data_IF_621339565832
#
_entry.id   IF_621339565832
#
_cell.length_a   1.000
_cell.length_b   1.000
_cell.length_c   1.000
_cell.angle_alpha   90.00
_cell.angle_beta   90.00
_cell.angle_gamma   90.00
#
_symmetry.space_group_name_H-M   'P 1'
#
loop_
_entity.id
_entity.type
_entity.pdbx_description
1 polymer ?
#
# COMPACT_ATOMS: atom_id res chain seq x y z
N UNK A 1 -26.74 -2.07 -8.01
CA UNK A 1 -27.34 -2.71 -9.00
C UNK A 1 -26.41 -2.37 -10.27
N UNK A 2 -25.42 -3.12 -10.69
CA UNK A 2 -24.47 -3.04 -12.57
C UNK A 2 -25.85 -3.12 -13.25
N UNK A 3 -26.24 -1.68 -14.09
CA UNK A 3 -26.97 -1.54 -15.14
C UNK A 3 -25.95 -1.71 -16.29
N UNK A 4 -25.96 -3.26 -16.60
CA UNK A 4 -26.15 -3.77 -17.76
C UNK A 4 -25.94 -3.72 -18.53
N UNK A 5 -28.00 -3.68 -18.78
CA UNK A 5 -28.36 -3.45 -19.86
C UNK A 5 -28.01 -1.91 -20.64
N UNK A 6 -27.44 -1.25 -20.49
CA UNK A 6 -26.66 -0.20 -21.32
C UNK A 6 -25.94 -0.80 -22.62
N UNK A 7 -25.43 -1.45 -22.14
CA UNK A 7 -24.62 -2.91 -23.29
C UNK A 7 -25.16 -3.15 -24.18
N UNK A 8 -26.56 -3.89 -23.96
CA UNK A 8 -27.61 -4.06 -24.96
C UNK A 8 -27.89 -2.73 -25.69
N UNK A 9 -28.60 -1.78 -24.97
CA UNK A 9 -28.77 -0.69 -25.79
C UNK A 9 -28.28 -0.19 -26.67
N UNK A 10 -27.23 -0.08 -26.40
CA UNK A 10 -26.06 0.97 -27.31
C UNK A 10 -25.34 -0.04 -28.06
N UNK A 11 -24.88 -1.83 -28.08
CA UNK A 11 -24.61 -2.23 -29.45
C UNK A 11 -23.25 -2.57 -29.06
N UNK A 12 -22.89 -2.23 -27.89
CA UNK A 12 -21.21 -1.88 -27.49
C UNK A 12 -20.79 -3.52 -27.79
N UNK A 13 -19.88 -3.23 -28.33
CA UNK A 13 -18.18 -4.14 -28.70
C UNK A 13 -18.08 -4.42 -27.63
N UNK A 14 -17.16 -6.06 -27.34
CA UNK A 14 -16.72 -6.54 -26.39
C UNK A 14 -15.63 -5.67 -26.02
N UNK A 15 -14.71 -4.83 -26.39
CA UNK A 15 -14.08 -4.22 -25.58
C UNK A 15 -14.86 -2.70 -25.09
N UNK A 16 -15.90 -2.16 -25.79
CA UNK A 16 -16.81 -1.06 -25.44
C UNK A 16 -17.56 -1.75 -24.63
N UNK A 17 -17.90 -2.53 -24.09
CA UNK A 17 -18.92 -3.80 -23.05
C UNK A 17 -17.66 -3.78 -21.40
N UNK A 18 -16.34 -4.22 -21.85
CA UNK A 18 -15.56 -4.04 -20.95
C UNK A 18 -15.01 -2.64 -20.40
N UNK A 19 -15.07 -1.50 -21.29
CA UNK A 19 -14.94 -0.62 -20.65
C UNK A 19 -15.76 0.53 -20.23
N UNK A 20 -16.80 -0.19 -20.43
CA UNK A 20 -18.43 0.22 -19.35
C UNK A 20 -18.37 -0.70 -18.09
N UNK A 21 -17.93 -1.72 -17.93
CA UNK A 21 -17.70 -2.77 -16.74
C UNK A 21 -16.64 -1.96 -15.82
N UNK A 22 -15.51 -0.98 -16.76
CA UNK A 22 -14.51 -0.26 -15.94
C UNK A 22 -14.89 0.79 -15.45
N UNK A 23 -16.16 1.60 -15.93
CA UNK A 23 -16.32 2.74 -15.54
C UNK A 23 -17.45 2.81 -13.97
N UNK A 24 -18.00 1.67 -14.54
CA UNK A 24 -18.83 0.96 -13.08
C UNK A 24 -17.98 1.00 -11.51
N UNK A 25 -16.92 0.04 -11.81
CA UNK A 25 -16.05 -0.13 -11.00
C UNK A 25 -15.81 0.87 -10.70
N UNK A 26 -14.84 1.72 -11.50
CA UNK A 26 -14.24 2.89 -11.21
C UNK A 26 -15.69 4.20 -10.63
N UNK A 27 -16.33 4.37 -10.47
CA UNK A 27 -17.39 5.03 -9.77
C UNK A 27 -17.55 4.27 -8.33
N UNK A 28 -18.17 2.91 -8.07
CA UNK A 28 -17.92 2.18 -7.34
C UNK A 28 -16.67 2.47 -6.31
N UNK A 29 -15.22 2.35 -6.90
CA UNK A 29 -14.20 2.28 -5.87
C UNK A 29 -13.87 4.12 -5.49
N UNK A 30 -14.22 4.74 -6.29
CA UNK A 30 -14.32 6.09 -5.63
C UNK A 30 -15.97 6.28 -5.26
N UNK A 31 -16.72 6.04 -4.92
CA UNK A 31 -17.39 6.27 -3.55
C UNK A 31 -17.17 5.45 -2.42
N UNK A 32 -16.00 4.42 -2.51
CA UNK A 32 -15.64 3.90 -1.43
C UNK A 32 -14.88 4.41 -0.85
N UNK A 33 -13.42 4.90 -1.52
CA UNK A 33 -12.02 5.71 -0.91
C UNK A 33 -12.44 6.93 -0.73
N UNK A 34 -13.28 7.65 -1.53
CA UNK A 34 -13.72 9.00 -1.59
C UNK A 34 -14.82 9.18 -1.71
N UNK A 35 -15.82 9.23 -0.93
CA UNK A 35 -17.21 9.13 -0.64
C UNK A 35 -17.80 11.08 -1.12
N UNK A 36 -16.66 11.46 -0.17
CA UNK A 36 -17.17 13.45 -0.70
C UNK A 36 -16.09 14.52 -1.51
N UNK A 37 -15.58 13.64 -2.75
CA UNK A 37 -15.07 14.19 -3.80
C UNK A 37 -15.41 14.07 -5.03
N UNK A 38 -15.42 15.31 -5.88
CA UNK A 38 -16.01 15.96 -6.75
C UNK A 38 -15.74 14.26 -7.90
N UNK A 39 -16.76 13.92 -8.17
CA UNK A 39 -16.46 12.97 -9.08
C UNK A 39 -17.29 13.11 -10.49
N UNK A 40 -16.46 12.59 -11.75
CA UNK A 40 -17.59 12.67 -12.67
C UNK A 40 -17.96 11.39 -12.97
N UNK A 41 -19.23 11.05 -13.21
CA UNK A 41 -20.04 10.37 -13.46
C UNK A 41 -20.27 10.00 -14.81
N UNK A 42 -21.37 8.85 -14.96
CA UNK A 42 -21.77 8.40 -16.16
C UNK A 42 -22.89 9.12 -16.76
N UNK A 43 -23.05 9.61 -17.63
CA UNK A 43 -24.33 10.50 -18.36
C UNK A 43 -25.47 9.71 -18.21
N UNK A 44 -26.79 10.13 -18.32
CA UNK A 44 -28.45 9.62 -18.43
C UNK A 44 -28.18 9.11 -20.00
N UNK A 45 -27.73 8.95 -20.72
CA UNK A 45 -27.66 8.74 -22.18
C UNK A 45 -26.39 7.83 -22.60
N UNK A 46 -26.00 7.88 -23.73
CA UNK A 46 -24.63 7.34 -24.03
C UNK A 46 -23.63 7.30 -23.04
N UNK A 47 -22.59 5.84 -22.87
CA UNK A 47 -21.91 6.02 -21.55
C UNK A 47 -20.75 6.14 -22.50
N UNK A 48 -20.70 6.39 -23.64
CA UNK A 48 -19.20 6.36 -24.62
C UNK A 48 -19.03 7.75 -24.74
N UNK A 49 -19.79 8.77 -24.26
CA UNK A 49 -20.04 9.97 -24.40
C UNK A 49 -19.22 11.03 -23.29
N UNK A 50 -19.18 9.93 -22.14
CA UNK A 50 -18.11 10.24 -20.91
C UNK A 50 -17.14 10.51 -21.07
N UNK A 51 -16.24 11.29 -20.11
CA UNK A 51 -14.77 10.93 -19.83
C UNK A 51 -14.29 10.28 -19.43
N UNK A 52 -15.14 9.77 -18.40
CA UNK A 52 -14.79 8.24 -17.54
C UNK A 52 -14.55 7.05 -18.61
N UNK A 53 -15.72 7.04 -19.92
CA UNK A 53 -15.39 5.91 -20.32
C UNK A 53 -14.66 6.09 -21.68
N UNK A 54 -13.96 7.48 -22.41
CA UNK A 54 -13.21 7.42 -22.82
C UNK A 54 -11.28 7.07 -22.55
N UNK A 55 -11.58 7.45 -21.09
CA UNK A 55 -9.87 6.58 -20.21
C UNK A 55 -10.19 5.23 -19.57
N UNK A 56 -11.29 4.65 -19.28
CA UNK A 56 -11.72 3.17 -19.54
C UNK A 56 -11.60 2.60 -20.74
N UNK A 57 -11.80 3.08 -21.98
CA UNK A 57 -11.46 2.30 -22.84
C UNK A 57 -10.18 1.99 -23.30
N UNK A 58 -9.23 3.52 -23.07
CA UNK A 58 -7.67 3.15 -23.64
C UNK A 58 -7.16 2.35 -22.37
N UNK A 59 -7.88 2.34 -21.24
CA UNK A 59 -7.34 1.50 -20.12
C UNK A 59 -7.14 0.43 -21.11
N UNK A 60 -8.61 -0.33 -21.36
CA UNK A 60 -8.83 -1.94 -21.87
C UNK A 60 -8.08 -2.27 -22.46
N UNK A 61 -7.88 -1.29 -23.90
CA UNK A 61 -7.09 -1.21 -25.26
C UNK A 61 -5.58 -1.41 -24.29
N UNK A 62 -4.64 -0.29 -23.77
CA UNK A 62 -3.64 -0.33 -23.35
C UNK A 62 -3.00 -1.46 -22.70
N UNK A 63 -4.25 -1.98 -21.26
CA UNK A 63 -3.92 -3.38 -20.58
C UNK A 63 -3.73 -5.06 -21.12
N UNK A 64 -4.63 -4.77 -22.55
CA UNK A 64 -5.17 -6.31 -23.11
C UNK A 64 -3.97 -6.98 -23.06
N UNK A 65 -4.33 -8.41 -22.14
CA UNK A 65 -3.35 -9.48 -21.75
C UNK A 65 -2.32 -9.13 -20.88
N UNK A 66 -2.00 -7.81 -20.51
CA UNK A 66 -1.22 -7.70 -19.22
C UNK A 66 -2.07 -7.81 -18.10
N UNK A 67 -2.99 -7.23 -17.77
CA UNK A 67 -3.95 -7.41 -16.98
C UNK A 67 -4.85 -8.47 -17.02
N UNK A 68 -4.76 -9.26 -15.98
CA UNK A 68 -6.45 -9.82 -15.90
C UNK A 68 -7.86 -9.59 -15.56
N UNK A 69 -8.87 -10.03 -15.66
CA UNK A 69 -10.02 -9.13 -15.52
C UNK A 69 -10.55 -8.87 -14.28
N UNK A 70 -9.98 -10.41 -13.59
CA UNK A 70 -10.31 -10.12 -11.68
C UNK A 70 -9.35 -8.58 -11.16
N UNK A 71 -8.05 -8.38 -12.09
CA UNK A 71 -6.79 -7.75 -11.10
C UNK A 71 -7.18 -6.42 -11.55
N UNK A 72 -8.90 -5.84 -12.64
CA UNK A 72 -9.06 -4.52 -12.66
C UNK A 72 -9.65 -3.85 -11.57
N UNK A 73 -9.78 -4.38 -10.70
CA UNK A 73 -10.06 -3.88 -9.14
C UNK A 73 -9.74 -3.25 -8.52
N UNK A 74 -8.29 -4.20 -8.10
CA UNK A 74 -6.98 -3.85 -7.98
C UNK A 74 -6.36 -2.66 -8.42
N UNK A 75 -6.20 -3.14 -9.48
CA UNK A 75 -5.76 -1.80 -10.31
C UNK A 75 -6.22 -0.55 -10.59
N UNK A 76 -7.40 -0.28 -10.25
CA UNK A 76 -8.44 1.09 -10.06
C UNK A 76 -7.85 1.42 -8.53
N UNK A 77 -8.00 0.62 -7.86
CA UNK A 77 -8.00 0.94 -6.19
C UNK A 77 -6.13 1.13 -6.20
N UNK A 78 -5.15 1.24 -6.75
CA UNK A 78 -3.84 1.43 -6.70
C UNK A 78 -3.72 2.53 -7.08
N UNK A 79 -4.25 2.89 -7.86
CA UNK A 79 -4.36 4.64 -8.81
C UNK A 79 -5.09 5.29 -7.44
N UNK A 80 -5.93 5.31 -7.17
CA UNK A 80 -6.85 6.17 -6.28
C UNK A 80 -5.90 5.66 -4.76
N UNK A 81 -5.31 5.47 -4.29
CA UNK A 81 -4.81 5.47 -3.19
C UNK A 81 -3.07 5.47 -3.33
N UNK A 82 -2.68 5.43 -4.33
CA UNK A 82 -0.99 5.67 -4.56
C UNK A 82 -1.60 7.62 -4.39
N UNK A 83 -2.15 8.33 -5.35
CA UNK A 83 -2.37 9.34 -5.42
C UNK A 83 -3.34 10.36 -3.92
N UNK A 84 -3.95 9.55 -3.68
CA UNK A 84 -4.43 9.97 -2.18
C UNK A 84 -3.00 10.51 -0.50
N UNK A 85 -2.33 9.23 -1.32
CA UNK A 85 -0.91 9.63 -0.39
C UNK A 85 0.29 10.65 -1.00
N UNK A 86 -0.26 11.37 -2.57
CA UNK A 86 0.11 12.97 -2.56
C UNK A 86 -0.19 13.81 -2.05
N UNK A 87 0.44 14.50 -1.13
CA UNK A 87 -0.21 15.77 -0.26
C UNK A 87 0.80 16.25 0.11
N UNK A 88 0.13 17.91 0.11
CA UNK A 88 1.78 18.77 0.36
C UNK A 88 0.75 19.14 1.90
N UNK A 89 0.28 18.37 2.60
CA UNK A 89 -0.61 18.69 3.66
C UNK A 89 -1.88 19.51 4.05
N UNK A 90 -2.36 19.89 2.68
CA UNK A 90 -2.72 20.91 2.58
C UNK A 90 -3.80 20.56 1.14
N UNK A 91 -3.60 20.31 0.02
CA UNK A 91 -4.25 19.93 -1.40
C UNK A 91 -3.58 18.36 -0.93
N UNK A 92 -4.65 17.42 -1.65
CA UNK A 92 -4.04 16.04 -2.24
C UNK A 92 -4.01 16.18 -4.09
N UNK A 93 -3.43 14.99 -4.44
CA UNK A 93 -3.43 15.25 -6.03
C UNK A 93 -4.56 14.95 -6.30
N UNK A 94 -4.58 15.62 -7.45
CA UNK A 94 -6.45 15.29 -8.36
C UNK A 94 -6.39 13.96 -8.88
N UNK A 95 -7.80 13.70 -8.38
CA UNK A 95 -7.69 12.15 -8.70
C UNK A 95 -9.03 12.08 -9.77
N UNK A 96 -8.38 12.24 -11.09
CA UNK A 96 -9.40 11.58 -12.58
C UNK A 96 -9.68 10.73 -13.28
N UNK A 97 -9.93 10.74 -13.41
CA UNK A 97 -9.98 8.73 -14.90
C UNK A 97 -8.91 9.03 -15.48
N UNK A 98 -8.34 10.13 -15.87
CA UNK A 98 -6.85 10.28 -16.90
C UNK A 98 -5.67 9.53 -15.65
N UNK A 99 -6.17 9.58 -14.60
CA UNK A 99 -4.94 8.54 -13.83
C UNK A 99 -4.87 6.98 -14.36
N UNK A 100 -5.92 6.53 -14.54
CA UNK A 100 -5.86 5.19 -14.88
C UNK A 100 -5.04 4.98 -15.89
N UNK A 101 -4.33 5.48 -17.30
CA UNK A 101 -3.68 5.22 -18.15
C UNK A 101 -2.16 5.99 -18.40
N UNK A 102 -1.44 5.06 -19.26
CA UNK A 102 -0.08 5.56 -19.26
C UNK A 102 0.96 5.21 -18.65
N UNK A 103 2.13 5.32 -18.78
CA UNK A 103 3.22 4.69 -17.77
C UNK A 103 3.54 5.33 -16.33
N UNK A 104 2.76 6.44 -16.18
CA UNK A 104 2.45 6.42 -14.34
C UNK A 104 1.33 5.69 -13.82
N UNK A 105 0.68 5.73 -14.40
CA UNK A 105 -0.79 4.40 -13.97
C UNK A 105 -0.59 3.04 -14.01
N UNK A 106 0.78 2.62 -15.22
CA UNK A 106 1.36 1.31 -14.71
C UNK A 106 2.63 1.34 -13.73
N UNK A 107 3.45 1.97 -13.47
CA UNK A 107 4.67 2.50 -12.30
C UNK A 107 3.73 2.12 -11.06
N UNK A 108 2.74 2.92 -10.99
CA UNK A 108 1.52 2.96 -9.29
C UNK A 108 1.33 1.78 -8.99
N UNK A 109 0.58 0.87 -10.57
CA UNK A 109 0.16 -0.25 -10.42
C UNK A 109 0.91 -0.95 -10.22
N UNK A 110 2.40 -1.51 -10.46
CA UNK A 110 3.30 -2.31 -10.12
C UNK A 110 4.51 -2.48 -8.58
N UNK A 111 4.05 -0.96 -8.72
CA UNK A 111 4.91 -0.31 -6.88
C UNK A 111 3.56 -0.96 -6.24
N UNK A 112 2.55 -0.82 -6.17
CA UNK A 112 1.09 -1.37 -5.41
C UNK A 112 0.85 -2.63 -5.32
N UNK A 113 1.48 -3.25 -6.70
CA UNK A 113 0.54 -5.28 -6.36
C UNK A 113 1.72 -5.68 -6.11
N UNK A 114 3.43 -5.31 -5.63
CA UNK A 114 4.36 -5.20 -5.30
C UNK A 114 4.44 -5.79 -3.41
N UNK A 115 3.93 -4.13 -3.20
CA UNK A 115 3.63 -4.20 -1.89
C UNK A 115 2.28 -5.00 -1.51
N UNK A 116 0.99 -5.14 -1.63
CA UNK A 116 -0.10 -5.85 -1.93
C UNK A 116 0.24 -7.06 -1.96
N UNK A 117 0.64 -7.51 -2.77
CA UNK A 117 1.17 -9.11 -2.73
C UNK A 117 2.32 -9.57 -2.17
N UNK A 118 3.40 -9.50 -1.32
CA UNK A 118 3.94 -9.09 -0.15
C UNK A 118 3.31 -9.29 1.05
N UNK A 119 1.94 -8.24 1.16
CA UNK A 119 1.39 -7.90 2.53
C UNK A 119 0.57 -9.28 2.29
N UNK A 120 -0.21 -9.57 0.89
CA UNK A 120 -0.76 -11.19 0.72
C UNK A 120 -0.44 -12.36 0.91
N UNK A 121 1.16 -12.40 1.14
CA UNK A 121 2.02 -13.43 1.01
C UNK A 121 2.55 -13.71 2.72
N UNK A 122 2.33 -12.79 3.21
CA UNK A 122 2.57 -12.60 4.72
C UNK A 122 0.88 -13.12 5.51
N UNK A 123 -0.25 -12.24 4.95
CA UNK A 123 -1.64 -12.84 5.38
C UNK A 123 -1.77 -14.41 4.94
N UNK A 124 -1.32 -14.82 4.37
CA UNK A 124 -2.08 -16.05 4.24
C UNK A 124 -0.44 -17.22 3.88
N UNK A 125 0.41 -17.37 4.97
CA UNK A 125 1.25 -17.82 4.71
C UNK A 125 0.73 -19.40 3.75
N UNK A 126 1.32 -19.75 3.17
CA UNK A 126 2.19 -21.15 2.95
C UNK A 126 3.16 -21.29 3.62
N UNK A 127 3.13 -21.62 5.10
CA UNK A 127 3.56 -21.54 6.22
C UNK A 127 4.68 -22.95 5.81
N UNK A 128 6.18 -22.36 5.65
CA UNK A 128 7.63 -22.68 5.80
C UNK A 128 8.40 -21.92 7.00
N UNK A 129 8.08 -22.49 8.04
CA UNK A 129 8.63 -21.69 9.21
C UNK A 129 10.25 -20.85 9.13
N UNK A 130 10.92 -22.42 8.32
CA UNK A 130 12.36 -21.69 8.13
C UNK A 130 12.52 -19.86 7.02
N UNK A 131 11.81 -20.22 6.10
CA UNK A 131 11.40 -19.06 5.65
C UNK A 131 11.30 -17.70 6.27
N UNK A 132 10.48 -17.64 7.45
CA UNK A 132 9.86 -16.52 8.11
C UNK A 132 11.26 -16.22 8.95
N UNK A 133 11.87 -17.07 9.48
CA UNK A 133 12.73 -16.33 10.48
C UNK A 133 13.79 -15.54 9.84
N UNK A 134 14.05 -16.16 8.69
CA UNK A 134 15.32 -15.93 8.10
C UNK A 134 15.33 -14.10 8.13
N UNK A 135 13.70 -14.30 7.10
CA UNK A 135 13.13 -13.19 7.03
C UNK A 135 12.77 -11.94 8.03
N UNK A 136 13.01 -12.30 8.93
CA UNK A 136 12.70 -11.86 10.28
C UNK A 136 13.91 -10.71 10.83
N UNK A 137 14.71 -12.03 11.04
CA UNK A 137 16.44 -11.46 11.27
C UNK A 137 17.35 -10.50 9.66
N UNK A 138 16.72 -10.53 8.74
CA UNK A 138 17.04 -9.70 7.68
C UNK A 138 16.27 -8.71 7.56
N UNK A 139 15.24 -8.20 8.32
CA UNK A 139 14.63 -7.26 8.32
C UNK A 139 15.45 -6.34 9.64
N UNK A 140 15.45 -7.08 10.71
CA UNK A 140 16.10 -6.38 11.60
C UNK A 140 18.00 -6.47 11.38
N UNK A 141 18.48 -6.81 10.64
CA UNK A 141 19.51 -6.14 10.04
C UNK A 141 19.67 -5.06 9.38
N UNK A 142 18.31 -5.26 8.64
CA UNK A 142 18.57 -3.89 7.58
C UNK A 142 18.35 -2.55 8.62
N UNK A 143 17.19 -2.66 9.90
CA UNK A 143 17.22 -1.38 10.48
C UNK A 143 18.59 -1.12 10.86
N UNK A 144 18.84 -2.25 11.46
CA UNK A 144 20.44 -1.89 12.46
C UNK A 144 21.26 -1.39 11.25
N UNK A 145 21.35 -1.40 10.20
CA UNK A 145 22.32 -0.91 8.77
C UNK A 145 21.69 0.39 8.99
N UNK A 146 20.77 0.46 8.68
CA UNK A 146 19.94 2.34 8.44
C UNK A 146 20.67 3.11 9.67
N UNK A 147 20.55 2.29 10.99
CA UNK A 147 20.80 3.65 12.30
C UNK A 147 22.74 3.56 11.85
N UNK A 148 22.96 2.43 12.05
CA UNK A 148 24.69 2.73 11.70
C UNK A 148 25.12 3.67 10.73
N UNK A 149 24.17 3.74 9.37
CA UNK A 149 24.24 4.93 8.32
C UNK A 149 24.06 5.74 8.61
N UNK A 150 22.98 6.76 9.62
CA UNK A 150 22.65 7.83 10.17
C UNK A 150 23.17 8.02 11.13
N UNK A 151 23.67 7.56 12.23
CA UNK A 151 24.21 7.82 13.66
C UNK A 151 25.77 7.30 13.96
N UNK A 152 26.16 6.82 12.78
CA UNK A 152 27.57 6.09 13.56
C UNK A 152 27.29 4.46 13.80
N UNK A 153 28.81 3.69 13.75
CA UNK A 153 28.58 2.50 14.42
C UNK A 153 28.38 2.44 15.71
N UNK A 154 28.73 3.20 16.68
CA UNK A 154 28.52 3.30 18.03
C UNK A 154 27.50 4.17 18.71
N UNK A 155 26.61 4.20 17.78
CA UNK A 155 25.52 5.01 18.22
C UNK A 155 24.75 4.37 19.31
N UNK A 156 23.56 4.96 20.19
CA UNK A 156 22.99 4.23 21.61
C UNK A 156 21.91 5.22 21.97
N UNK A 157 21.15 4.29 23.44
CA UNK A 157 20.04 4.72 23.37
C UNK A 157 19.12 6.18 23.09
N UNK A 158 20.39 6.67 23.56
CA UNK A 158 20.00 8.47 23.34
C UNK A 158 19.84 8.99 22.00
N UNK A 159 20.46 8.59 21.04
CA UNK A 159 20.68 8.94 19.42
C UNK A 159 19.20 8.86 19.22
N UNK A 160 18.71 6.93 19.65
CA UNK A 160 17.51 6.38 19.29
C UNK A 160 16.84 6.90 20.23
N UNK A 161 16.36 7.29 21.07
CA UNK A 161 15.44 8.32 22.00
C UNK A 161 15.32 9.52 21.66
N UNK A 162 16.08 10.25 21.06
CA UNK A 162 16.11 11.80 20.59
C UNK A 162 14.82 11.51 18.82
N UNK A 163 14.91 10.60 17.61
CA UNK A 163 14.37 10.01 16.82
C UNK A 163 12.73 9.58 17.10
N UNK A 164 12.59 8.96 18.74
CA UNK A 164 11.58 8.42 19.11
C UNK A 164 10.61 9.70 19.48
N UNK A 165 11.43 10.41 20.35
CA UNK A 165 10.54 11.50 20.67
C UNK A 165 10.11 12.42 19.73
N UNK A 166 11.12 12.75 19.00
CA UNK A 166 11.00 13.61 17.37
C UNK A 166 10.25 13.03 16.84
N UNK A 167 9.31 11.63 16.76
CA UNK A 167 8.57 11.02 16.20
C UNK A 167 9.06 11.04 14.31
N UNK A 168 10.35 11.27 14.42
CA UNK A 168 11.16 10.85 12.97
C UNK A 168 11.18 9.11 12.97
N UNK A 169 10.98 8.26 13.82
CA UNK A 169 10.73 6.61 14.18
C UNK A 169 9.50 6.55 12.97
N UNK A 170 8.55 7.47 12.93
CA UNK A 170 7.25 7.13 12.80
C UNK A 170 7.43 6.71 10.91
N UNK A 171 8.00 8.02 10.43
CA UNK A 171 8.53 7.96 9.10
C UNK A 171 9.05 7.14 8.82
N UNK A 172 10.00 6.73 9.25
CA UNK A 172 11.16 5.73 8.75
C UNK A 172 10.26 4.60 8.92
N UNK A 173 9.63 4.14 10.05
CA UNK A 173 8.48 2.92 9.79
C UNK A 173 7.89 3.14 8.16
N UNK A 174 7.11 3.79 8.29
CA UNK A 174 6.22 4.39 6.76
C UNK A 174 7.22 3.89 5.21
N UNK A 175 8.40 4.70 5.62
CA UNK A 175 9.26 4.16 4.59
C UNK A 175 10.10 2.92 4.39
N UNK A 176 9.71 1.87 5.58
CA UNK A 176 10.22 0.74 5.55
C UNK A 176 11.73 1.00 5.61
N UNK A 177 12.31 1.77 6.36
CA UNK A 177 13.70 2.12 6.84
C UNK A 177 13.71 1.03 8.55
N UNK A 178 12.99 0.95 9.05
CA UNK A 178 12.49 1.02 10.46
C UNK A 178 11.52 -0.25 10.28
N UNK A 179 11.90 -1.83 10.69
CA UNK A 179 10.96 -2.98 10.69
C UNK A 179 10.12 -3.13 11.47
N UNK A 180 8.97 -3.24 11.31
CA UNK A 180 7.73 -3.63 12.29
C UNK A 180 8.18 -4.73 13.46
N UNK A 181 9.50 -5.75 13.02
CA UNK A 181 9.84 -6.97 14.08
C UNK A 181 10.63 -5.62 15.42
N UNK A 182 11.08 -5.10 14.85
CA UNK A 182 11.93 -3.72 15.64
C UNK A 182 11.01 -3.14 16.51
N UNK A 183 10.07 -2.63 16.19
CA UNK A 183 8.78 -2.24 16.62
C UNK A 183 7.76 -3.35 18.04
N UNK A 184 7.97 -4.01 17.74
CA UNK A 184 7.01 -5.67 17.86
C UNK A 184 8.35 -6.04 19.17
N UNK A 185 10.02 -5.83 19.26
CA UNK A 185 10.64 -5.87 20.03
C UNK A 185 10.92 -5.30 21.09
N UNK A 186 11.47 -3.86 20.46
CA UNK A 186 12.05 -2.56 21.00
C UNK A 186 11.24 -2.40 22.50
N UNK A 187 11.69 -2.29 23.53
CA UNK A 187 11.15 -1.61 24.40
C UNK A 187 11.30 -0.43 24.70
N UNK A 188 11.66 0.20 24.37
CA UNK A 188 12.10 1.92 24.36
C UNK A 188 11.02 2.61 23.35
N UNK A 189 10.64 1.22 22.45
CA UNK A 189 9.13 1.84 21.61
C UNK A 189 8.50 1.50 22.43
N UNK A 190 8.05 0.68 23.02
CA UNK A 190 6.70 0.52 23.96
C UNK A 190 6.75 1.28 25.34
N UNK A 191 7.68 1.69 25.62
CA UNK A 191 7.94 3.11 26.55
C UNK A 191 7.72 4.39 26.45
N UNK A 192 7.53 4.46 24.89
CA UNK A 192 7.49 5.86 24.73
C UNK A 192 5.84 5.78 23.76
N UNK A 193 5.53 4.81 23.50
CA UNK A 193 4.13 4.57 22.10
C UNK A 193 3.14 3.91 23.09
N UNK A 194 2.31 4.59 23.60
CA UNK A 194 1.23 3.67 24.35
C UNK A 194 0.07 2.85 23.15
N UNK A 195 -0.10 2.83 22.35
CA UNK A 195 -0.57 2.38 21.22
C UNK A 195 0.16 2.10 20.14
N UNK A 196 0.84 1.41 19.49
CA UNK A 196 1.72 1.25 18.74
C UNK A 196 1.07 1.02 17.52
N UNK A 197 0.10 0.20 17.19
CA UNK A 197 -0.61 0.29 16.21
C UNK A 197 -0.76 0.89 15.46
N UNK A 198 -2.14 1.70 15.95
CA UNK A 198 -2.14 3.10 15.55
C UNK A 198 -1.39 4.41 15.32
N UNK A 199 0.26 4.40 15.77
CA UNK A 199 0.93 5.53 15.85
C UNK A 199 1.76 4.84 14.73
N UNK A 200 1.90 3.66 14.37
CA UNK A 200 2.69 3.27 12.84
C UNK A 200 1.46 3.02 11.79
N UNK A 201 0.55 2.64 12.36
CA UNK A 201 -0.14 1.74 11.16
C UNK A 201 0.10 0.61 10.67
N UNK A 202 0.58 -0.02 11.69
CA UNK A 202 0.87 -1.36 11.78
C UNK A 202 0.59 -2.67 12.64
N UNK A 203 0.28 -3.97 11.80
CA UNK A 203 -0.73 -4.29 12.84
C UNK A 203 0.57 -5.59 13.35
N UNK A 204 0.86 -4.90 14.89
CA UNK A 204 2.20 -5.47 15.78
C UNK A 204 1.51 -6.86 16.37
N UNK A 205 0.28 -7.18 16.25
CA UNK A 205 -0.29 -8.91 16.90
C UNK A 205 0.46 -9.96 15.60
N UNK A 206 0.28 -9.47 14.29
CA UNK A 206 0.83 -10.50 13.65
C UNK A 206 2.44 -10.54 13.75
N UNK A 207 3.08 -9.27 13.70
CA UNK A 207 4.34 -9.85 13.92
C UNK A 207 5.41 -10.38 15.42
N UNK A 208 4.60 -10.48 16.44
CA UNK A 208 4.32 -10.98 17.56
C UNK A 208 4.22 -12.57 17.26
N UNK A 209 3.33 -13.04 16.64
CA UNK A 209 3.15 -14.25 16.52
C UNK A 209 4.23 -15.05 15.59
N UNK A 210 5.21 -14.31 15.05
CA UNK A 210 6.58 -14.58 14.38
C UNK A 210 7.43 -14.78 15.04
N UNK A 211 7.67 -13.79 16.24
CA UNK A 211 8.44 -13.71 17.09
C UNK A 211 9.48 -15.11 17.68
N UNK A 212 9.91 -15.89 17.45
CA UNK A 212 10.63 -16.82 17.78
C UNK A 212 11.43 -16.44 19.17
N UNK A 213 12.04 -17.50 19.88
CA UNK A 213 13.41 -17.01 20.97
C UNK A 213 14.28 -16.52 20.50
N UNK A 214 14.99 -17.66 18.93
CA UNK A 214 16.23 -17.03 18.65
C UNK A 214 16.19 -15.77 18.05
N UNK A 215 15.12 -15.13 17.46
CA UNK A 215 15.01 -13.89 17.12
C UNK A 215 15.20 -12.74 17.91
N UNK A 216 14.56 -12.99 19.19
CA UNK A 216 14.85 -12.07 20.54
C UNK A 216 16.05 -11.99 21.24
N UNK A 217 16.66 -13.04 21.15
CA UNK A 217 18.20 -13.43 21.34
C UNK A 217 19.00 -12.22 20.13
N UNK A 218 18.65 -12.76 19.09
CA UNK A 218 19.36 -11.71 17.85
C UNK A 218 19.28 -10.71 17.98
N UNK A 219 18.14 -9.89 18.39
CA UNK A 219 17.12 -8.42 18.87
C UNK A 219 18.23 -8.05 19.60
N UNK A 220 18.67 -8.40 21.26
CA UNK A 220 19.38 -7.93 21.84
C UNK A 220 20.48 -8.46 21.76
N UNK A 221 21.03 -8.89 20.88
CA UNK A 221 22.66 -9.12 20.65
C UNK A 221 22.83 -8.11 19.48
N UNK A 222 21.81 -7.47 18.60
CA UNK A 222 22.07 -6.05 17.38
C UNK A 222 21.95 -4.79 17.89
N UNK A 223 21.23 -4.88 19.27
CA UNK A 223 20.09 -3.66 19.95
C UNK A 223 20.90 -3.79 21.56
N UNK A 224 21.64 -4.01 21.78
CA UNK A 224 22.06 -4.25 23.42
C UNK A 224 21.75 -3.12 23.71
N UNK A 225 21.49 -1.60 23.36
CA UNK A 225 21.13 -0.99 24.37
C UNK A 225 19.56 -0.57 24.41
N UNK A 226 19.08 -1.32 23.94
CA UNK A 226 17.64 -1.04 23.83
C UNK A 226 16.70 -1.92 24.79
N UNK A 227 17.73 -2.46 26.07
CA UNK A 227 17.21 -2.83 26.65
C UNK A 227 16.70 -2.17 27.86
#
# INVERSE_FOLDING_TARGET
MIDLEAILKYEMTEIEAKAYKLCLLWQEIMDQELPDYHKNRLPKGDPRKSLIFKYCYKLARETQGLIPDSQYRLYILAQIQSLRLISDGTVHALIEPGCLVGDKAWRRWKIWKRKFDRKYEVLNPSVDIQTTQESAINELKRTRNFYIANFSEDYGKKEVEKIIRNKDIIKWVAFSKVSPFYLALSPLIKNHFNDIENSFSVDIEFYQKQITSEIQDIFVEMFPWDQ
#
